data_IF_754075627928
#
_entry.id   IF_754075627928
#
_cell.length_a   1.000
_cell.length_b   1.000
_cell.length_c   1.000
_cell.angle_alpha   90.00
_cell.angle_beta   90.00
_cell.angle_gamma   90.00
#
_symmetry.space_group_name_H-M   'P 1'
#
loop_
_entity.id
_entity.type
_entity.pdbx_description
1 polymer ?
#
# COMPACT_ATOMS: atom_id res chain seq x y z
N UNK A 1 44.32 37.42 -63.48
CA UNK A 1 45.00 37.06 -63.46
C UNK A 1 45.58 36.04 -62.78
N UNK A 2 46.25 34.69 -63.19
CA UNK A 2 46.63 33.44 -62.99
C UNK A 2 45.33 32.19 -63.11
N UNK A 3 45.50 30.91 -64.25
CA UNK A 3 46.31 30.79 -64.94
C UNK A 3 46.10 29.51 -65.62
N UNK A 4 45.92 29.10 -66.81
CA UNK A 4 45.86 27.91 -67.04
C UNK A 4 46.93 27.20 -67.35
N UNK A 5 46.13 25.92 -66.40
CA UNK A 5 46.96 24.21 -66.92
C UNK A 5 46.13 23.37 -67.66
N UNK A 6 45.89 23.08 -69.02
CA UNK A 6 45.25 21.84 -69.47
C UNK A 6 45.66 20.63 -69.34
N UNK A 7 45.14 19.67 -68.79
CA UNK A 7 45.84 18.33 -68.62
C UNK A 7 44.96 17.97 -69.48
N UNK A 8 45.45 17.02 -70.66
CA UNK A 8 45.60 16.06 -71.71
C UNK A 8 45.71 14.80 -71.42
N UNK A 9 44.79 13.71 -71.33
CA UNK A 9 44.88 12.41 -71.51
C UNK A 9 43.42 11.66 -70.40
N UNK A 10 42.55 11.29 -71.33
CA UNK A 10 41.66 10.66 -70.90
C UNK A 10 40.59 10.14 -71.65
N UNK A 11 41.19 9.75 -72.94
CA UNK A 11 40.09 9.08 -74.31
C UNK A 11 40.72 7.90 -74.66
N UNK A 12 40.31 6.91 -74.12
CA UNK A 12 40.95 5.58 -74.69
C UNK A 12 40.56 4.33 -73.20
N UNK A 13 38.97 4.46 -72.58
CA UNK A 13 38.67 4.01 -71.86
C UNK A 13 37.32 4.07 -71.75
N UNK A 14 36.24 4.80 -73.07
CA UNK A 14 35.18 4.49 -73.35
C UNK A 14 34.38 3.67 -73.92
N UNK A 15 35.33 3.27 -75.17
CA UNK A 15 34.96 2.67 -76.02
C UNK A 15 34.91 1.02 -75.90
N UNK A 16 35.53 0.31 -75.03
CA UNK A 16 35.45 -1.06 -74.57
C UNK A 16 34.60 -1.65 -73.53
N UNK A 17 34.15 -0.69 -72.71
CA UNK A 17 32.82 -0.87 -71.99
C UNK A 17 31.28 -0.63 -73.09
N UNK A 18 31.83 -0.46 -74.20
CA UNK A 18 29.99 -0.29 -75.01
C UNK A 18 29.96 -1.26 -75.83
N UNK A 19 31.32 -1.89 -76.37
CA UNK A 19 31.12 -3.03 -77.10
C UNK A 19 30.58 -4.70 -76.55
N UNK A 20 30.75 -4.34 -75.39
CA UNK A 20 30.38 -5.59 -74.41
C UNK A 20 29.34 -6.08 -74.21
N UNK A 21 28.67 -4.52 -74.08
CA UNK A 21 27.18 -4.85 -74.08
C UNK A 21 25.91 -4.99 -75.50
N UNK A 22 26.74 -4.79 -76.39
CA UNK A 22 26.33 -5.18 -77.38
C UNK A 22 25.59 -6.55 -77.90
N UNK A 23 26.96 -7.25 -77.08
CA UNK A 23 26.60 -8.76 -77.62
C UNK A 23 25.51 -9.64 -76.93
N UNK A 24 25.06 -8.78 -75.95
CA UNK A 24 24.28 -9.77 -74.94
C UNK A 24 22.82 -9.36 -75.33
N UNK A 25 22.34 -8.73 -76.42
CA UNK A 25 21.09 -8.40 -76.73
C UNK A 25 20.03 -8.88 -77.69
N UNK A 26 20.44 -10.05 -77.80
CA UNK A 26 19.11 -11.10 -78.52
C UNK A 26 17.62 -10.67 -78.55
N UNK A 27 16.80 -10.93 -79.33
CA UNK A 27 15.56 -10.69 -79.30
C UNK A 27 14.98 -11.65 -78.62
N UNK A 28 15.63 -12.81 -77.94
CA UNK A 28 14.63 -13.84 -77.14
C UNK A 28 15.05 -12.94 -75.41
N UNK A 29 16.40 -12.77 -75.00
CA UNK A 29 16.49 -11.82 -73.79
C UNK A 29 15.53 -10.56 -74.18
N UNK A 30 14.82 -10.11 -74.74
CA UNK A 30 14.53 -8.93 -74.38
C UNK A 30 13.00 -9.30 -74.70
N UNK A 31 12.51 -10.18 -74.87
CA UNK A 31 11.29 -10.42 -74.68
C UNK A 31 11.24 -10.90 -73.56
N UNK A 32 12.13 -12.01 -72.88
CA UNK A 32 12.36 -12.66 -71.65
C UNK A 32 12.43 -11.57 -70.40
N UNK A 33 13.45 -10.25 -70.75
CA UNK A 33 13.01 -9.16 -69.78
C UNK A 33 11.87 -8.74 -69.75
N UNK A 34 10.97 -8.08 -71.17
CA UNK A 34 9.87 -7.48 -71.17
C UNK A 34 8.88 -8.21 -70.56
N UNK A 35 8.61 -10.03 -70.73
CA UNK A 35 7.73 -10.36 -69.87
C UNK A 35 8.05 -10.42 -68.26
N UNK A 36 9.00 -10.11 -67.81
CA UNK A 36 9.60 -10.13 -66.15
C UNK A 36 9.24 -9.14 -65.91
N UNK A 37 9.78 -7.60 -66.18
CA UNK A 37 9.37 -7.10 -66.25
C UNK A 37 7.79 -6.52 -66.43
N UNK A 38 6.62 -6.99 -66.83
CA UNK A 38 5.32 -7.05 -67.31
C UNK A 38 4.85 -8.12 -66.01
N UNK A 39 4.92 -9.11 -65.11
CA UNK A 39 4.95 -9.95 -64.83
C UNK A 39 4.98 -9.38 -63.13
N UNK A 40 6.09 -8.71 -62.82
CA UNK A 40 6.54 -7.42 -61.71
C UNK A 40 5.72 -6.28 -61.88
N UNK A 41 5.14 -5.66 -62.77
CA UNK A 41 4.65 -4.60 -63.01
C UNK A 41 2.92 -4.80 -62.68
N UNK A 42 2.55 -6.49 -62.64
CA UNK A 42 1.29 -6.33 -62.51
C UNK A 42 1.19 -6.85 -60.82
N UNK A 43 2.19 -7.99 -60.04
CA UNK A 43 2.32 -8.03 -58.76
C UNK A 43 2.66 -6.87 -57.97
N UNK A 44 3.23 -5.52 -58.23
CA UNK A 44 3.36 -4.81 -57.56
C UNK A 44 2.35 -3.73 -57.98
N UNK A 45 1.22 -3.76 -59.06
CA UNK A 45 -0.37 -3.18 -58.93
C UNK A 45 -1.07 -3.76 -57.86
N UNK A 46 -0.94 -5.40 -58.03
CA UNK A 46 -1.83 -6.01 -57.00
C UNK A 46 -1.62 -5.68 -55.70
N UNK A 47 0.00 -5.58 -55.06
CA UNK A 47 0.48 -5.38 -53.93
C UNK A 47 -0.59 -3.85 -53.45
N UNK A 48 -0.28 -2.79 -54.22
CA UNK A 48 -0.76 -1.47 -54.34
C UNK A 48 -1.79 -1.78 -53.87
N UNK A 49 -2.91 -2.25 -54.43
CA UNK A 49 -4.11 -2.01 -54.44
C UNK A 49 -4.87 -2.97 -53.20
N UNK A 50 -3.78 -3.86 -52.94
CA UNK A 50 -3.99 -4.80 -51.68
C UNK A 50 -3.85 -3.34 -50.16
N UNK A 51 -2.53 -2.86 -50.41
CA UNK A 51 -2.49 -2.32 -49.57
C UNK A 51 -3.24 -0.58 -49.28
N UNK A 52 -3.66 -0.43 -50.39
CA UNK A 52 -4.86 1.02 -50.32
C UNK A 52 -5.81 0.66 -49.75
N UNK A 53 -6.31 -0.71 -49.79
CA UNK A 53 -7.82 -1.29 -49.12
C UNK A 53 -7.57 -2.07 -48.04
N UNK A 54 -6.31 -2.10 -47.08
CA UNK A 54 -6.06 -2.18 -46.19
C UNK A 54 -6.20 -0.87 -45.42
N UNK A 55 -5.63 0.55 -45.76
CA UNK A 55 -4.97 1.36 -45.34
C UNK A 55 -6.68 2.11 -45.40
N UNK A 56 -7.45 1.92 -46.48
CA UNK A 56 -8.94 2.40 -46.31
C UNK A 56 -9.82 1.73 -45.25
N UNK A 57 -9.67 0.49 -45.15
CA UNK A 57 -9.85 -0.52 -43.75
C UNK A 57 -9.51 0.13 -42.41
N UNK A 58 -8.65 0.68 -42.14
CA UNK A 58 -7.63 0.81 -41.06
C UNK A 58 -8.25 2.15 -40.86
N UNK A 59 -8.32 3.55 -41.82
CA UNK A 59 -9.05 4.71 -41.64
C UNK A 59 -10.64 4.38 -41.14
N UNK A 60 -11.16 3.57 -41.50
CA UNK A 60 -13.02 3.51 -41.67
C UNK A 60 -12.70 2.92 -39.88
N UNK A 61 -11.88 1.90 -39.88
CA UNK A 61 -11.93 1.72 -38.29
C UNK A 61 -11.11 2.79 -37.13
N UNK A 62 -10.40 3.70 -37.47
CA UNK A 62 -10.06 4.76 -36.62
C UNK A 62 -11.15 5.79 -36.41
N UNK A 63 -11.61 5.89 -37.82
CA UNK A 63 -13.23 6.55 -37.34
C UNK A 63 -13.93 6.15 -36.68
N UNK A 64 -14.61 4.62 -36.47
CA UNK A 64 -15.35 4.29 -35.39
C UNK A 64 -14.77 4.27 -34.16
N UNK A 65 -13.32 4.27 -34.01
CA UNK A 65 -12.99 4.02 -33.04
C UNK A 65 -12.88 6.02 -32.13
N UNK A 66 -12.87 6.63 -32.74
CA UNK A 66 -12.98 8.33 -32.30
C UNK A 66 -14.28 8.65 -32.26
N UNK A 67 -15.26 7.73 -32.97
CA UNK A 67 -16.94 8.11 -32.48
C UNK A 67 -17.17 7.14 -31.24
N UNK A 68 -16.33 5.84 -30.82
CA UNK A 68 -16.77 5.33 -29.89
C UNK A 68 -15.91 6.14 -28.54
N UNK A 69 -14.52 6.35 -28.96
CA UNK A 69 -14.12 7.05 -27.54
C UNK A 69 -14.99 8.55 -27.54
N UNK A 70 -15.63 9.55 -28.27
CA UNK A 70 -16.57 10.35 -27.87
C UNK A 70 -17.87 9.60 -27.27
N UNK A 71 -18.11 9.06 -26.95
CA UNK A 71 -19.37 8.35 -26.83
C UNK A 71 -19.10 7.93 -25.44
N UNK A 72 -18.12 6.83 -24.95
CA UNK A 72 -17.31 6.81 -23.95
C UNK A 72 -16.98 7.70 -23.09
N UNK A 73 -15.99 9.02 -23.58
CA UNK A 73 -15.26 10.35 -22.77
C UNK A 73 -17.08 11.12 -22.30
N UNK A 74 -18.06 10.93 -23.27
CA UNK A 74 -19.30 11.40 -22.43
C UNK A 74 -20.21 10.75 -21.80
N UNK A 75 -19.98 9.15 -21.89
CA UNK A 75 -20.65 8.41 -20.21
C UNK A 75 -20.10 8.47 -19.09
N UNK A 76 -18.11 8.89 -19.54
CA UNK A 76 -17.31 8.65 -18.16
C UNK A 76 -17.57 10.50 -17.51
N UNK A 77 -18.04 11.19 -18.34
CA UNK A 77 -18.49 12.58 -17.65
C UNK A 77 -20.05 12.59 -16.84
N UNK A 78 -20.58 11.49 -17.57
CA UNK A 78 -22.09 11.29 -16.93
C UNK A 78 -21.55 10.79 -15.30
N UNK A 79 -21.00 9.58 -15.68
CA UNK A 79 -20.58 9.00 -14.37
C UNK A 79 -19.80 9.49 -13.55
N UNK A 80 -18.78 10.43 -13.74
CA UNK A 80 -18.16 10.96 -13.14
C UNK A 80 -19.27 12.02 -12.19
N UNK A 81 -20.00 12.98 -12.97
CA UNK A 81 -20.74 13.63 -12.11
C UNK A 81 -21.54 12.99 -11.18
N UNK A 82 -22.57 11.89 -11.49
CA UNK A 82 -22.52 11.24 -10.86
C UNK A 82 -22.59 10.67 -9.19
N UNK A 83 -21.31 9.67 -9.61
CA UNK A 83 -20.08 9.36 -8.21
C UNK A 83 -20.11 10.98 -7.41
N UNK A 84 -20.11 12.07 -8.31
CA UNK A 84 -19.98 12.67 -7.00
C UNK A 84 -20.80 13.63 -6.14
N UNK A 85 -22.51 13.44 -7.27
CA UNK A 85 -23.08 13.50 -6.06
C UNK A 85 -23.23 12.65 -5.29
N UNK A 86 -23.52 11.47 -5.80
CA UNK A 86 -23.09 10.08 -4.45
C UNK A 86 -22.46 10.41 -3.30
N UNK A 87 -21.36 10.76 -3.56
CA UNK A 87 -20.40 11.24 -2.28
C UNK A 87 -21.02 12.17 -1.66
N UNK A 88 -21.54 13.02 -2.52
CA UNK A 88 -21.62 14.33 -1.60
C UNK A 88 -23.14 13.82 -0.93
N UNK A 89 -23.93 13.53 -1.42
CA UNK A 89 -24.80 12.41 -0.09
C UNK A 89 -24.66 11.50 0.63
N UNK A 90 -23.55 10.67 0.70
CA UNK A 90 -22.92 10.23 1.41
C UNK A 90 -22.02 11.30 2.40
N UNK A 91 -21.56 11.90 1.96
CA UNK A 91 -20.82 13.09 3.08
C UNK A 91 -21.79 13.45 3.70
N UNK A 92 -23.11 13.87 3.52
CA UNK A 92 -24.12 14.93 4.31
C UNK A 92 -24.61 13.94 5.30
N UNK A 93 -24.95 12.84 4.52
CA UNK A 93 -25.55 11.79 5.89
C UNK A 93 -24.24 11.09 6.70
N UNK A 94 -23.46 11.02 6.45
CA UNK A 94 -21.83 10.76 7.20
C UNK A 94 -21.90 11.75 8.73
N UNK A 95 -22.09 13.12 7.86
CA UNK A 95 -22.14 14.29 8.97
C UNK A 95 -23.51 14.23 9.72
N UNK A 96 -25.03 14.49 9.29
CA UNK A 96 -25.80 13.53 10.27
C UNK A 96 -25.75 12.93 11.07
N UNK A 97 -25.04 11.67 10.77
CA UNK A 97 -25.16 10.50 11.35
C UNK A 97 -24.10 10.57 13.00
N UNK A 98 -22.94 11.73 12.45
CA UNK A 98 -21.89 12.20 13.47
C UNK A 98 -22.71 13.19 14.27
N UNK A 99 -23.88 14.25 14.40
CA UNK A 99 -24.31 14.77 14.91
C UNK A 99 -24.88 14.31 15.98
N UNK A 100 -25.61 13.37 15.37
CA UNK A 100 -26.44 12.29 16.14
C UNK A 100 -25.66 11.28 17.00
N UNK A 101 -24.91 10.97 16.92
CA UNK A 101 -23.65 9.86 17.70
C UNK A 101 -23.63 11.23 18.66
N UNK A 102 -22.95 12.34 18.06
CA UNK A 102 -22.17 13.68 19.53
C UNK A 102 -23.45 13.70 20.28
N UNK A 103 -24.82 13.71 19.62
CA UNK A 103 -25.75 14.07 21.03
C UNK A 103 -25.83 13.00 21.65
N UNK A 104 -26.19 12.03 21.27
CA UNK A 104 -25.86 10.57 22.16
C UNK A 104 -24.79 9.82 23.32
N UNK A 105 -23.51 10.28 22.51
CA UNK A 105 -21.99 10.52 23.82
C UNK A 105 -22.46 11.74 24.45
N UNK A 106 -22.49 12.74 24.50
CA UNK A 106 -22.95 13.76 25.15
C UNK A 106 -23.89 13.42 26.57
N UNK A 107 -24.86 12.95 26.28
CA UNK A 107 -25.86 12.06 26.99
C UNK A 107 -25.51 11.32 27.84
N UNK A 108 -24.86 10.03 27.33
CA UNK A 108 -23.78 9.23 27.62
C UNK A 108 -22.89 9.84 28.88
N UNK A 109 -22.50 10.31 28.95
CA UNK A 109 -20.84 11.05 29.65
C UNK A 109 -21.86 11.63 30.88
N UNK A 110 -22.87 12.37 30.61
CA UNK A 110 -24.05 13.22 31.52
C UNK A 110 -24.24 12.09 32.26
N UNK A 111 -24.42 11.00 32.02
CA UNK A 111 -25.68 9.80 32.90
C UNK A 111 -24.20 9.39 33.71
N UNK A 112 -23.29 8.74 33.11
CA UNK A 112 -21.73 7.95 33.41
C UNK A 112 -21.64 9.65 34.95
N UNK A 113 -21.25 10.53 34.46
CA UNK A 113 -21.04 10.94 35.23
C UNK A 113 -22.58 11.48 36.95
N UNK A 114 -23.43 11.35 35.93
CA UNK A 114 -24.36 11.49 37.66
C UNK A 114 -24.20 9.70 38.58
N UNK A 115 -24.53 8.85 37.56
CA UNK A 115 -23.77 7.43 38.52
C UNK A 115 -22.40 7.39 39.04
N UNK A 116 -21.69 7.76 38.39
CA UNK A 116 -20.52 8.11 39.46
C UNK A 116 -20.48 9.35 40.91
N UNK A 117 -21.24 10.21 40.50
CA UNK A 117 -21.39 10.76 41.53
C UNK A 117 -22.16 10.08 42.67
N UNK A 118 -23.09 9.61 41.85
CA UNK A 118 -23.44 8.30 42.92
C UNK A 118 -23.36 7.10 44.06
N UNK A 119 -22.03 6.46 43.05
CA UNK A 119 -21.71 5.56 43.37
C UNK A 119 -20.30 6.00 44.48
N UNK A 120 -19.94 7.38 44.79
CA UNK A 120 -19.06 8.01 45.54
C UNK A 120 -19.86 8.71 46.76
N UNK A 121 -21.26 8.73 46.71
CA UNK A 121 -22.16 8.96 48.09
C UNK A 121 -21.87 7.27 48.33
N UNK A 122 -22.68 6.63 47.98
CA UNK A 122 -23.09 5.48 48.44
C UNK A 122 -21.52 4.94 49.31
N UNK A 123 -20.69 5.09 48.56
CA UNK A 123 -19.45 4.52 49.12
C UNK A 123 -18.52 5.26 50.52
N UNK A 124 -18.71 7.04 50.55
CA UNK A 124 -18.74 7.39 51.74
C UNK A 124 -19.73 7.26 52.68
N UNK A 125 -20.91 6.77 52.30
CA UNK A 125 -21.82 6.29 53.66
C UNK A 125 -21.83 4.96 53.78
N UNK A 126 -21.29 4.33 53.47
CA UNK A 126 -21.10 3.27 53.29
C UNK A 126 -19.66 3.17 54.38
N UNK A 127 -18.79 3.67 54.45
CA UNK A 127 -17.32 4.26 55.19
C UNK A 127 -17.87 4.80 56.45
N UNK A 128 -18.66 5.28 56.76
CA UNK A 128 -19.36 6.12 57.73
C UNK A 128 -20.06 5.04 58.78
N UNK A 129 -20.78 4.40 58.11
CA UNK A 129 -21.76 3.17 58.14
C UNK A 129 -20.25 2.13 59.03
N UNK A 130 -19.48 2.04 58.18
CA UNK A 130 -18.26 0.50 58.90
C UNK A 130 -17.13 1.37 59.94
N UNK A 131 -17.55 2.69 59.82
CA UNK A 131 -16.63 3.43 61.23
C UNK A 131 -17.12 3.35 62.47
N UNK A 132 -18.61 3.75 62.17
CA UNK A 132 -19.60 3.13 63.67
C UNK A 132 -19.61 2.03 63.71
N UNK A 133 -20.14 1.05 62.71
CA UNK A 133 -19.76 -0.29 63.61
C UNK A 133 -18.70 -0.94 64.00
N UNK A 134 -17.54 -0.51 63.70
CA UNK A 134 -16.55 -1.05 63.87
C UNK A 134 -16.17 -0.19 65.44
N UNK A 135 -16.96 1.34 65.77
CA UNK A 135 -16.69 1.85 67.00
C UNK A 135 -17.56 1.33 68.03
N UNK A 136 -18.72 0.77 67.46
CA UNK A 136 -19.42 -0.09 68.34
C UNK A 136 -19.08 -1.62 68.69
N UNK A 137 -18.68 -1.94 67.93
CA UNK A 137 -17.56 -3.15 68.34
C UNK A 137 -16.57 -3.23 69.45
N UNK A 138 -15.78 -2.25 69.08
CA UNK A 138 -14.75 -1.56 70.11
C UNK A 138 -14.98 -1.24 71.57
N UNK A 139 -16.94 -0.69 71.88
CA UNK A 139 -16.88 -0.65 72.69
C UNK A 139 -17.88 -1.94 73.56
N UNK A 140 -18.23 -2.89 72.66
CA UNK A 140 -18.27 -3.97 73.51
C UNK A 140 -17.73 -5.17 73.69
N UNK A 141 -16.39 -4.77 73.65
CA UNK A 141 -14.91 -5.17 74.06
C UNK A 141 -14.46 -4.81 75.37
N UNK A 142 -15.06 -3.73 75.90
CA UNK A 142 -14.42 -3.40 77.55
C UNK A 142 -15.34 -3.93 78.44
N UNK A 143 -15.62 -5.23 78.50
CA UNK A 143 -16.26 -6.84 79.55
C UNK A 143 -14.60 -7.57 79.23
N UNK A 144 -14.14 -8.49 79.95
CA UNK A 144 -13.02 -8.96 80.17
C UNK A 144 -13.29 -10.78 80.09
N UNK A 145 -13.45 -11.38 78.88
CA UNK A 145 -13.44 -12.79 78.71
C UNK A 145 -13.50 -12.69 77.19
N UNK A 146 -12.05 -14.41 77.52
CA UNK A 146 -11.18 -14.62 76.26
C UNK A 146 -12.19 -15.03 75.12
N UNK A 147 -11.30 -15.25 74.07
CA UNK A 147 -11.51 -16.48 72.93
C UNK A 147 -12.82 -16.07 72.00
N UNK A 148 -11.77 -15.59 70.75
CA UNK A 148 -11.72 -16.09 69.60
C UNK A 148 -11.06 -15.69 68.68
N UNK A 149 -9.44 -15.61 68.46
CA UNK A 149 -8.78 -15.09 67.59
C UNK A 149 -8.81 -16.79 67.04
N UNK A 150 -9.74 -16.93 65.46
CA UNK A 150 -9.52 -17.63 64.19
C UNK A 150 -10.74 -17.15 63.56
N UNK A 151 -10.63 -16.45 62.31
CA UNK A 151 -10.72 -16.85 60.92
C UNK A 151 -10.43 -15.12 60.14
N UNK A 152 -9.24 -14.48 60.36
CA UNK A 152 -8.75 -13.59 59.71
C UNK A 152 -7.67 -14.03 58.92
N UNK A 153 -7.63 -14.67 58.11
CA UNK A 153 -6.33 -14.92 57.16
C UNK A 153 -7.01 -15.35 55.70
N UNK A 154 -8.34 -15.34 55.27
CA UNK A 154 -9.07 -15.79 53.73
C UNK A 154 -9.29 -14.34 53.12
N UNK A 155 -9.16 -13.22 53.87
CA UNK A 155 -10.02 -12.43 52.82
C UNK A 155 -8.33 -11.47 52.20
N UNK A 156 -7.17 -11.64 52.66
CA UNK A 156 -5.98 -10.63 52.08
C UNK A 156 -5.61 -11.32 50.62
N UNK A 157 -5.51 -12.17 50.70
CA UNK A 157 -4.81 -13.11 49.36
C UNK A 157 -5.70 -13.04 48.07
N UNK A 158 -7.16 -12.22 47.78
CA UNK A 158 -7.35 -11.98 46.29
C UNK A 158 -7.76 -10.69 46.19
N UNK A 159 -7.09 -9.34 46.54
CA UNK A 159 -6.93 -8.19 46.17
C UNK A 159 -5.32 -8.26 45.41
N UNK A 160 -4.40 -9.11 46.01
CA UNK A 160 -3.23 -8.94 45.17
C UNK A 160 -2.96 -9.61 43.98
N UNK A 161 -4.00 -10.43 43.28
CA UNK A 161 -4.01 -10.64 42.00
C UNK A 161 -4.21 -9.91 40.66
N UNK A 162 -5.03 -8.88 41.22
CA UNK A 162 -5.88 -7.92 40.29
C UNK A 162 -4.75 -6.87 39.99
N UNK A 163 -3.66 -6.44 40.84
CA UNK A 163 -2.54 -5.61 40.34
C UNK A 163 -1.07 -5.80 39.49
N UNK A 164 -0.95 -7.10 39.11
CA UNK A 164 -0.03 -7.91 38.47
C UNK A 164 0.04 -7.78 36.98
N UNK A 165 -1.07 -7.17 36.21
CA UNK A 165 -1.00 -6.75 34.63
C UNK A 165 -1.36 -5.43 34.29
N UNK A 166 -1.00 -4.35 35.12
CA UNK A 166 -0.72 -3.02 34.97
C UNK A 166 0.33 -2.79 34.98
N UNK A 167 1.53 -3.04 34.02
CA UNK A 167 2.66 -2.49 33.58
C UNK A 167 2.80 -0.81 33.77
N UNK A 168 3.51 0.24 34.40
CA UNK A 168 3.08 1.41 34.83
C UNK A 168 4.23 1.83 32.89
N UNK A 169 3.15 1.70 31.98
CA UNK A 169 3.73 2.46 31.08
C UNK A 169 3.71 3.88 31.39
N UNK A 170 5.09 4.10 31.05
CA UNK A 170 5.81 5.51 31.58
C UNK A 170 4.81 7.05 30.75
N UNK A 171 4.28 7.80 31.89
CA UNK A 171 3.97 8.57 31.32
C UNK A 171 4.87 9.92 30.88
N UNK A 172 5.15 9.83 29.46
CA UNK A 172 5.53 10.35 28.42
C UNK A 172 4.28 11.47 27.95
N UNK A 173 4.59 12.88 27.91
CA UNK A 173 3.55 13.81 27.45
C UNK A 173 2.70 13.26 26.44
N UNK A 174 1.46 13.58 26.71
CA UNK A 174 0.57 13.46 25.66
C UNK A 174 1.19 14.52 24.19
N UNK A 175 1.16 13.34 23.37
CA UNK A 175 1.51 14.13 22.12
C UNK A 175 0.48 13.92 20.72
N UNK A 176 0.37 14.99 20.01
CA UNK A 176 -0.56 15.25 18.87
C UNK A 176 -0.96 13.91 18.77
N UNK A 177 -2.13 13.67 18.95
CA UNK A 177 -2.84 12.22 18.48
C UNK A 177 -2.42 11.29 17.64
N UNK A 178 -1.69 10.59 17.97
CA UNK A 178 -0.82 9.44 17.34
C UNK A 178 -1.91 8.26 17.04
N UNK A 179 -2.27 8.04 15.88
CA UNK A 179 -3.29 7.31 15.43
C UNK A 179 -2.35 5.75 15.22
N UNK A 180 -2.94 4.56 15.74
CA UNK A 180 -1.91 3.24 15.69
C UNK A 180 -2.77 2.61 14.88
N UNK A 181 -1.98 1.61 13.51
CA UNK A 181 -2.97 0.58 12.94
C UNK A 181 -2.03 -0.56 12.73
N UNK A 182 -2.95 -1.85 12.61
CA UNK A 182 -2.59 -3.09 12.62
C UNK A 182 -2.42 -3.80 11.27
N UNK A 183 -1.99 -3.93 10.38
CA UNK A 183 -1.92 -4.61 9.04
C UNK A 183 -1.45 -5.36 8.37
N UNK A 184 -1.52 -5.86 6.86
CA UNK A 184 -0.26 -6.64 6.40
C UNK A 184 -0.09 -5.83 5.21
N UNK A 185 1.21 -5.77 5.34
CA UNK A 185 2.14 -4.35 4.05
C UNK A 185 1.59 -5.34 2.38
N UNK A 186 1.06 -4.26 1.71
CA UNK A 186 0.90 -4.78 0.47
C UNK A 186 2.32 -4.07 -0.50
N UNK A 187 2.68 -2.97 -0.41
CA UNK A 187 3.71 -2.69 -0.93
C UNK A 187 4.51 -1.77 -0.35
N UNK A 188 5.92 -1.35 0.29
CA UNK A 188 6.98 -0.78 1.05
C UNK A 188 7.61 -0.21 0.06
N UNK A 189 7.82 1.02 0.24
CA UNK A 189 9.31 2.17 -0.50
C UNK A 189 9.29 3.25 0.61
N UNK A 190 10.67 3.62 -0.23
CA UNK A 190 11.15 4.42 0.72
C UNK A 190 10.82 5.89 1.56
N UNK A 191 9.47 6.01 0.89
CA UNK A 191 8.15 7.43 1.05
C UNK A 191 7.38 7.16 1.08
N UNK A 192 6.81 5.73 1.15
CA UNK A 192 5.46 5.22 1.14
C UNK A 192 5.10 3.90 1.61
N UNK A 193 3.87 3.55 2.64
CA UNK A 193 4.05 1.92 2.84
C UNK A 193 2.49 1.96 2.99
N UNK A 194 1.91 1.37 2.02
CA UNK A 194 0.49 0.94 1.63
C UNK A 194 0.25 -0.46 2.46
N UNK A 195 -0.65 -0.26 3.71
CA UNK A 195 -1.06 -0.93 4.40
C UNK A 195 -2.56 -1.23 4.83
N UNK A 196 -2.18 -2.45 4.74
CA UNK A 196 -4.14 -3.46 4.55
C UNK A 196 -4.66 -3.81 5.95
N UNK A 197 -5.67 -3.29 6.26
CA UNK A 197 -6.53 -4.08 7.03
C UNK A 197 -8.15 -5.09 6.40
N UNK A 198 -7.60 -6.22 7.42
CA UNK A 198 -8.78 -6.57 7.03
C UNK A 198 -10.04 -6.27 6.82
N UNK A 199 -10.78 -6.09 5.95
CA UNK A 199 -12.15 -5.38 5.99
C UNK A 199 -11.76 -3.73 5.66
N UNK A 200 -11.00 -3.11 5.93
CA UNK A 200 -10.97 -1.75 5.67
C UNK A 200 -10.40 -1.02 4.63
N UNK A 201 -10.25 0.25 4.37
CA UNK A 201 -9.51 0.64 3.21
C UNK A 201 -8.27 1.03 3.01
N UNK A 202 -7.42 0.26 1.72
CA UNK A 202 -6.02 0.41 1.44
C UNK A 202 -5.22 1.92 2.53
N UNK A 203 -4.70 2.03 3.63
CA UNK A 203 -4.23 3.46 3.85
C UNK A 203 -2.24 3.62 3.37
N UNK A 204 -2.60 4.68 3.01
CA UNK A 204 -1.20 4.70 2.36
C UNK A 204 -0.15 5.97 3.43
N UNK A 205 0.18 5.59 3.91
CA UNK A 205 1.35 6.09 5.14
C UNK A 205 2.61 6.55 4.02
N UNK A 206 2.77 7.78 4.42
CA UNK A 206 4.18 8.55 4.03
C UNK A 206 5.34 8.41 5.27
N UNK A 207 6.34 8.07 4.63
CA UNK A 207 7.51 7.56 5.19
C UNK A 207 8.65 8.95 5.28
N UNK A 208 9.00 10.06 6.64
CA UNK A 208 9.49 11.00 6.26
C UNK A 208 10.97 10.67 7.39
N UNK A 209 12.34 11.51 7.04
CA UNK A 209 13.16 11.81 7.92
C UNK A 209 12.87 11.31 9.19
N UNK A 210 11.84 11.65 10.04
CA UNK A 210 11.18 11.63 11.39
C UNK A 210 10.91 10.38 11.29
N UNK A 211 10.60 9.36 10.06
CA UNK A 211 9.85 8.03 10.88
C UNK A 211 10.91 7.34 11.04
N UNK A 212 10.81 6.39 12.27
CA UNK A 212 11.42 5.56 12.78
C UNK A 212 10.99 4.56 12.17
N UNK A 213 11.91 3.34 11.30
CA UNK A 213 11.44 2.01 11.05
C UNK A 213 11.69 0.89 11.45
N UNK A 214 11.72 -0.51 11.90
CA UNK A 214 12.30 -1.20 12.47
C UNK A 214 11.81 -2.54 11.97
N UNK A 215 12.41 -3.32 11.11
CA UNK A 215 11.83 -4.93 10.93
C UNK A 215 12.25 -5.75 11.69
N UNK A 216 11.89 -6.79 12.32
CA UNK A 216 12.14 -7.73 13.39
C UNK A 216 13.07 -7.58 14.63
N UNK A 217 12.72 -6.10 14.85
CA UNK A 217 13.00 -4.99 16.25
C UNK A 217 14.49 -4.83 15.67
N UNK A 218 14.78 -4.65 14.29
CA UNK A 218 16.28 -3.80 13.97
C UNK A 218 15.60 -2.79 13.52
N UNK A 219 16.80 -1.59 13.61
CA UNK A 219 16.55 -0.74 13.06
C UNK A 219 16.69 -0.70 11.37
N UNK A 220 15.94 -0.78 10.48
CA UNK A 220 15.67 -0.92 9.07
C UNK A 220 15.22 0.37 8.50
N UNK A 221 15.30 0.33 7.06
CA UNK A 221 14.58 1.57 5.97
C UNK A 221 13.05 0.67 5.55
N UNK A 222 12.17 1.66 5.30
CA UNK A 222 10.60 1.22 4.71
C UNK A 222 10.94 0.85 3.55
N UNK A 223 11.72 0.54 2.24
CA UNK A 223 12.20 -0.23 1.26
C UNK A 223 12.39 -1.58 1.87
N UNK A 224 12.83 -2.05 3.02
CA UNK A 224 13.33 -2.99 3.66
C UNK A 224 12.22 -4.00 4.34
N UNK A 225 10.82 -3.57 4.34
CA UNK A 225 9.98 -4.16 4.61
C UNK A 225 9.21 -4.78 3.36
N UNK A 226 9.37 -6.23 3.65
CA UNK A 226 8.50 -7.23 2.65
C UNK A 226 6.92 -7.27 2.43
N UNK A 227 6.87 -7.18 1.28
CA UNK A 227 5.01 -7.27 0.82
C UNK A 227 4.62 -8.68 1.33
N UNK A 228 3.30 -8.44 2.38
CA UNK A 228 2.62 -9.64 3.40
C UNK A 228 3.34 -9.77 4.44
N UNK A 229 4.38 -8.84 5.13
CA UNK A 229 4.93 -8.70 6.35
C UNK A 229 3.82 -8.35 7.25
N UNK A 230 3.31 -8.61 8.36
CA UNK A 230 2.70 -7.90 9.46
C UNK A 230 3.19 -6.76 10.11
N UNK A 231 2.47 -5.33 10.16
CA UNK A 231 2.89 -4.24 10.13
C UNK A 231 2.42 -3.49 11.42
N UNK A 232 2.53 -3.11 12.74
CA UNK A 232 1.99 -1.70 13.30
C UNK A 232 2.88 -0.49 12.90
N UNK A 233 1.93 0.08 12.24
CA UNK A 233 2.83 1.69 12.42
C UNK A 233 1.58 2.62 13.36
N UNK A 234 2.21 3.20 13.47
CA UNK A 234 2.15 4.80 14.62
C UNK A 234 1.92 5.93 13.45
N UNK A 235 0.64 6.31 12.96
CA UNK A 235 0.89 7.46 12.35
C UNK A 235 0.02 8.83 12.62
N UNK A 236 0.34 9.97 12.55
CA UNK A 236 -0.20 11.10 12.77
C UNK A 236 -1.10 11.88 11.42
N UNK A 237 -2.41 12.05 11.56
CA UNK A 237 -2.65 13.04 10.20
C UNK A 237 -2.63 14.45 10.17
N UNK A 238 -1.50 14.73 9.37
CA UNK A 238 -1.74 16.06 8.80
C UNK A 238 -2.83 17.11 9.48
N UNK A 239 -3.39 17.96 10.00
CA UNK A 239 -4.57 18.49 9.37
C UNK A 239 -4.58 19.78 8.33
N UNK A 240 -3.03 19.76 8.04
CA UNK A 240 -3.01 21.00 6.70
C UNK A 240 -2.82 19.95 5.54
N UNK A 241 -2.84 18.98 5.43
CA UNK A 241 -2.46 18.21 4.31
C UNK A 241 -3.58 17.08 4.26
N UNK A 242 -4.20 16.44 5.11
CA UNK A 242 -5.28 15.63 5.39
C UNK A 242 -4.69 13.99 4.99
N UNK A 243 -3.00 13.82 4.69
CA UNK A 243 -2.17 13.02 4.84
C UNK A 243 -1.41 12.10 6.16
N UNK A 244 -1.59 10.74 6.39
CA UNK A 244 -1.25 10.19 7.22
C UNK A 244 0.18 9.72 7.27
N UNK A 245 0.88 10.82 8.12
CA UNK A 245 2.46 10.45 8.25
C UNK A 245 2.72 9.84 9.32
N UNK A 246 3.78 9.00 8.87
CA UNK A 246 4.18 7.38 9.77
C UNK A 246 5.06 8.02 10.72
N UNK A 247 5.13 8.27 11.89
CA UNK A 247 5.68 8.58 13.36
C UNK A 247 6.76 6.87 13.38
N UNK A 248 6.45 6.00 13.50
CA UNK A 248 6.69 4.86 13.65
C UNK A 248 6.42 3.82 13.24
N UNK A 249 6.93 2.82 12.47
CA UNK A 249 7.22 1.22 11.85
C UNK A 249 7.55 0.38 12.32
N UNK A 250 6.60 -0.17 13.06
CA UNK A 250 7.27 -1.82 13.56
C UNK A 250 7.04 -3.16 12.62
N UNK A 251 7.65 -3.85 11.70
CA UNK A 251 7.52 -4.80 10.58
C UNK A 251 7.61 -5.80 11.02
N UNK A 252 6.89 -7.14 11.08
CA UNK A 252 7.46 -8.68 11.76
C UNK A 252 7.43 -9.27 10.24
N UNK A 253 8.44 -9.45 9.90
CA UNK A 253 8.39 -10.20 8.47
C UNK A 253 7.78 -11.32 9.11
N UNK A 254 7.01 -11.80 8.77
CA UNK A 254 5.89 -13.20 8.58
C UNK A 254 7.08 -14.61 7.97
N UNK A 255 8.03 -15.05 8.90
CA UNK A 255 8.98 -16.30 8.88
C UNK A 255 7.86 -17.33 8.28
N UNK A 256 8.36 -16.92 6.53
CA UNK A 256 7.72 -18.09 5.81
C UNK A 256 8.52 -19.74 6.89
N UNK A 257 7.56 -20.48 7.43
CA UNK A 257 8.45 -22.11 8.01
C UNK A 257 9.10 -22.21 6.82
N UNK A 258 10.71 -22.18 7.27
CA UNK A 258 11.66 -22.74 6.75
C UNK A 258 11.24 -23.80 5.78
N UNK A 259 11.50 -23.77 4.30
CA UNK A 259 11.46 -25.13 3.73
C UNK A 259 12.27 -26.10 4.36
N UNK A 260 12.19 -27.63 4.74
CA UNK A 260 12.80 -28.17 5.26
C UNK A 260 14.34 -28.31 4.37
N UNK A 261 15.16 -28.02 4.65
CA UNK A 261 16.74 -28.06 4.42
C UNK A 261 17.13 -29.28 3.77
N UNK A 262 17.07 -29.55 2.28
CA UNK A 262 17.44 -30.55 1.37
C UNK A 262 18.60 -31.23 2.83
N UNK A 263 18.62 -32.54 2.85
CA UNK A 263 19.43 -33.40 3.99
C UNK A 263 20.94 -33.33 3.19
N UNK A 264 21.52 -31.99 3.78
CA UNK A 264 22.82 -32.41 3.82
C UNK A 264 23.53 -33.47 3.99
N UNK A 265 23.34 -34.52 3.72
CA UNK A 265 23.92 -35.55 4.01
C UNK A 265 25.31 -35.27 4.41
N UNK A 266 25.62 -35.00 5.55
CA UNK A 266 27.05 -34.73 5.74
C UNK A 266 27.41 -36.09 6.78
N UNK A 267 27.49 -37.22 5.71
CA UNK A 267 28.56 -38.38 6.02
C UNK A 267 29.65 -38.34 6.35
N UNK A 268 30.15 -37.93 7.91
CA UNK A 268 31.23 -38.69 8.53
C UNK A 268 33.03 -38.44 7.90
N UNK A 269 33.32 -37.75 8.13
CA UNK A 269 34.61 -37.78 7.65
C UNK A 269 35.56 -37.34 9.85
N UNK A 270 35.59 -38.53 9.76
CA UNK A 270 36.62 -38.30 11.18
C UNK A 270 37.66 -39.04 10.69
N UNK A 271 39.01 -38.22 10.92
CA UNK A 271 40.07 -38.51 11.56
C UNK A 271 40.76 -39.95 10.96
N UNK A 272 42.51 -39.69 10.73
CA UNK A 272 43.69 -40.09 11.07
C UNK A 272 44.64 -39.50 11.35
N UNK A 273 45.47 -38.82 11.97
CA UNK A 273 46.98 -38.44 11.81
C UNK A 273 47.68 -39.36 12.57
N UNK A 274 48.70 -39.95 11.86
CA UNK A 274 49.63 -40.89 12.39
C UNK A 274 49.65 -42.12 12.14
#
# INVERSE_FOLDING_TARGET
>A
MAALVVGTTACQDQDRSRQDTAEKNTPGQRVEQAQLQSEKAFDDARDAQKEASSQQREAARAQEDVQQKQQELQEAQAKAQKEAQEAQASQQQAQARTQQAQSVAQQAQASALAAQRQAQQNFATQQQQASNESAAANQRIAAPGAQQQAANQDAATQQAAIAQNSQPTQAQAAPAQEQQITGDVLSASAQEVLVSQRGEPRLRLKVGPSTQVQVDGRAASAADIQEGAQVRASYRTDESSGQPQALRIDATSRAQPAAPAPAESGESSPGVPR
#
